data_IF_555807552943
#
_entry.id   IF_555807552943
#
_cell.length_a   1.000
_cell.length_b   1.000
_cell.length_c   1.000
_cell.angle_alpha   90.00
_cell.angle_beta   90.00
_cell.angle_gamma   90.00
#
_symmetry.space_group_name_H-M   'P 1'
#
loop_
_entity.id
_entity.type
_entity.pdbx_description
1 polymer ?
#
# COMPACT_ATOMS: atom_id res chain seq x y z
N UNK A 1 -46.59 1.64 -46.45
CA UNK A 1 -45.32 0.19 -46.35
C UNK A 1 -44.34 0.67 -45.36
N UNK A 2 -43.48 1.32 -45.56
CA UNK A 2 -41.90 1.69 -45.04
C UNK A 2 -42.23 2.22 -43.21
N UNK A 3 -43.14 3.38 -43.44
CA UNK A 3 -43.48 3.85 -41.93
C UNK A 3 -43.70 3.00 -41.29
N UNK A 4 -45.09 2.04 -41.35
CA UNK A 4 -45.37 1.16 -40.78
C UNK A 4 -44.18 -0.11 -40.40
N UNK A 5 -43.57 -0.23 -41.17
CA UNK A 5 -42.54 -1.51 -40.83
C UNK A 5 -41.10 -0.72 -39.68
N UNK A 6 -41.02 0.50 -39.87
CA UNK A 6 -40.06 1.00 -38.83
C UNK A 6 -40.73 1.00 -38.06
N UNK A 7 -42.05 2.09 -37.86
CA UNK A 7 -42.77 1.84 -36.32
C UNK A 7 -42.72 0.14 -35.29
N UNK A 8 -43.11 -0.50 -36.01
CA UNK A 8 -43.23 -1.69 -36.06
C UNK A 8 -41.73 -2.31 -35.28
N UNK A 9 -40.32 -1.77 -35.90
CA UNK A 9 -38.77 -2.32 -35.75
C UNK A 9 -38.82 -1.39 -34.32
N UNK A 10 -39.39 -0.31 -34.03
CA UNK A 10 -38.65 0.87 -33.15
C UNK A 10 -39.71 0.27 -31.70
N UNK A 11 -40.74 -0.03 -31.89
CA UNK A 11 -41.63 -0.95 -31.09
C UNK A 11 -41.15 -2.36 -30.63
N UNK A 12 -40.91 -3.06 -30.92
CA UNK A 12 -39.85 -4.27 -31.29
C UNK A 12 -38.94 -4.10 -30.19
N UNK A 13 -38.06 -2.55 -30.57
CA UNK A 13 -37.02 -2.27 -29.89
C UNK A 13 -37.33 -2.15 -28.77
N UNK A 14 -37.97 -1.11 -28.44
CA UNK A 14 -38.61 -0.86 -27.02
C UNK A 14 -38.98 -2.21 -26.28
N UNK A 15 -40.33 -2.58 -26.88
CA UNK A 15 -40.04 -3.90 -26.01
C UNK A 15 -39.61 -4.63 -25.66
N UNK A 16 -38.14 -5.02 -26.19
CA UNK A 16 -37.12 -5.64 -25.86
C UNK A 16 -36.70 -5.22 -24.13
N UNK A 17 -36.44 -3.88 -24.58
CA UNK A 17 -35.74 -3.02 -22.79
C UNK A 17 -36.55 -3.19 -21.90
N UNK A 18 -38.00 -3.08 -22.32
CA UNK A 18 -38.62 -3.16 -21.03
C UNK A 18 -39.29 -4.71 -20.22
N UNK A 19 -39.37 -4.81 -19.29
CA UNK A 19 -40.17 -6.52 -18.71
C UNK A 19 -41.42 -6.40 -19.10
N UNK A 20 -42.01 -4.67 -18.52
CA UNK A 20 -43.67 -4.49 -18.59
C UNK A 20 -44.13 -3.50 -18.96
N UNK A 21 -44.72 -3.31 -20.24
CA UNK A 21 -45.38 -2.28 -21.22
C UNK A 21 -46.86 -2.39 -20.85
N UNK A 22 -47.93 -1.01 -20.48
CA UNK A 22 -49.13 -1.04 -20.47
C UNK A 22 -49.58 0.20 -20.55
N UNK A 23 -50.65 -0.28 -21.55
CA UNK A 23 -51.37 1.73 -21.46
C UNK A 23 -52.67 1.18 -20.32
N UNK A 24 -52.25 2.96 -19.99
CA UNK A 24 -53.61 3.13 -18.99
C UNK A 24 -54.38 4.14 -19.14
N UNK A 25 -55.72 4.15 -18.90
CA UNK A 25 -56.61 4.79 -18.75
C UNK A 25 -57.23 5.59 -17.63
N UNK A 26 -56.50 6.81 -17.09
CA UNK A 26 -56.61 7.63 -16.01
C UNK A 26 -57.90 7.58 -15.18
N UNK A 27 -58.96 7.83 -16.00
CA UNK A 27 -60.61 7.98 -15.84
C UNK A 27 -60.95 6.90 -15.61
N UNK A 28 -60.82 5.79 -16.76
CA UNK A 28 -61.47 4.44 -16.19
C UNK A 28 -60.98 3.96 -15.30
N UNK A 29 -60.21 3.45 -14.46
CA UNK A 29 -59.15 3.47 -13.25
C UNK A 29 -58.78 1.50 -14.21
N UNK A 30 -58.17 1.52 -15.61
CA UNK A 30 -58.26 0.24 -16.81
C UNK A 30 -57.10 0.42 -17.17
N UNK A 31 -56.30 -0.60 -17.28
CA UNK A 31 -55.44 -1.01 -17.92
C UNK A 31 -55.48 -2.07 -19.09
N UNK A 32 -54.84 -1.85 -20.48
CA UNK A 32 -54.25 -3.30 -20.77
C UNK A 32 -52.68 -3.41 -21.09
N UNK A 33 -52.80 -4.51 -21.15
CA UNK A 33 -51.19 -5.02 -21.37
C UNK A 33 -50.45 -4.58 -22.50
N UNK A 34 -49.23 -4.42 -23.18
CA UNK A 34 -49.12 -4.09 -24.39
C UNK A 34 -47.93 -5.24 -24.51
N UNK A 35 -47.49 -5.71 -23.42
CA UNK A 35 -46.01 -6.82 -23.34
C UNK A 35 -45.29 -7.02 -22.30
N UNK A 36 -45.44 -7.82 -22.00
CA UNK A 36 -45.01 -8.81 -20.95
C UNK A 36 -44.08 -9.78 -20.67
N UNK A 37 -42.76 -9.71 -20.51
CA UNK A 37 -41.80 -10.65 -20.16
C UNK A 37 -41.30 -10.90 -18.78
N UNK A 38 -42.02 -10.62 -18.00
CA UNK A 38 -41.89 -11.09 -16.57
C UNK A 38 -43.01 -12.26 -16.03
N UNK A 39 -42.80 -12.92 -16.15
CA UNK A 39 -43.68 -14.69 -15.74
C UNK A 39 -43.41 -15.07 -14.77
N UNK A 40 -42.83 -14.58 -13.88
CA UNK A 40 -42.40 -14.54 -12.62
C UNK A 40 -43.67 -13.71 -11.62
N UNK A 41 -42.68 -12.16 -11.64
CA UNK A 41 -43.32 -11.17 -10.60
C UNK A 41 -44.92 -10.84 -10.81
N UNK A 42 -45.22 -10.33 -12.11
CA UNK A 42 -46.30 -10.10 -13.13
C UNK A 42 -47.08 -10.40 -14.00
N UNK A 43 -47.46 -11.75 -13.01
CA UNK A 43 -48.58 -12.29 -13.69
C UNK A 43 -49.93 -11.85 -13.65
N UNK A 44 -49.92 -10.59 -14.43
CA UNK A 44 -51.51 -9.94 -14.16
C UNK A 44 -51.93 -10.37 -15.06
N UNK A 45 -53.45 -10.46 -15.13
CA UNK A 45 -54.69 -10.64 -16.25
C UNK A 45 -54.44 -9.16 -17.18
N UNK A 46 -54.22 -9.54 -18.71
CA UNK A 46 -53.92 -9.11 -19.68
C UNK A 46 -54.57 -8.22 -19.76
N UNK A 47 -55.90 -7.45 -19.05
CA UNK A 47 -56.67 -6.33 -18.66
C UNK A 47 -57.48 -6.00 -17.15
N UNK A 48 -57.62 -5.19 -16.97
CA UNK A 48 -58.68 -5.01 -15.70
C UNK A 48 -58.17 -3.86 -14.86
N UNK A 49 -58.85 -3.81 -13.48
CA UNK A 49 -58.48 -2.27 -12.68
C UNK A 49 -57.13 -2.13 -12.58
N UNK A 50 -56.66 -1.21 -12.55
CA UNK A 50 -55.20 -0.84 -12.29
C UNK A 50 -54.97 -1.13 -10.69
N UNK A 51 -56.09 -0.55 -10.24
CA UNK A 51 -55.74 0.25 -8.60
C UNK A 51 -56.13 -1.63 -7.50
N UNK A 52 -57.06 -2.35 -8.14
CA UNK A 52 -56.95 -3.72 -7.73
C UNK A 52 -55.30 -4.41 -7.74
N UNK A 53 -55.20 -4.42 -9.42
CA UNK A 53 -53.92 -5.01 -9.70
C UNK A 53 -52.47 -4.36 -8.72
N UNK A 54 -52.31 -2.87 -8.64
CA UNK A 54 -51.34 -2.04 -8.12
C UNK A 54 -51.34 -2.49 -6.94
N UNK A 55 -52.49 -2.89 -5.84
CA UNK A 55 -52.33 -3.11 -4.28
C UNK A 55 -52.13 -4.74 -4.60
N UNK A 56 -52.35 -5.71 -5.46
CA UNK A 56 -51.78 -6.81 -4.95
C UNK A 56 -50.53 -7.11 -5.21
N UNK A 57 -49.80 -6.35 -6.51
CA UNK A 57 -48.64 -6.53 -6.38
C UNK A 57 -47.44 -5.80 -5.86
N UNK A 58 -48.05 -4.59 -5.05
CA UNK A 58 -47.22 -3.73 -4.34
C UNK A 58 -47.39 -5.02 -2.50
N UNK A 59 -48.59 -5.38 -2.28
CA UNK A 59 -48.39 -6.58 -0.85
C UNK A 59 -47.72 -7.07 -0.88
N UNK A 60 -47.35 -7.91 -2.26
CA UNK A 60 -46.86 -9.14 -2.61
C UNK A 60 -45.75 -9.25 -3.19
N UNK A 61 -45.09 -8.73 -3.90
CA UNK A 61 -44.18 -8.22 -4.43
C UNK A 61 -43.28 -7.20 -3.89
N UNK A 62 -43.39 -6.05 -3.46
CA UNK A 62 -42.81 -5.06 -3.21
C UNK A 62 -42.04 -4.52 -1.94
N UNK A 63 -41.11 -4.50 -1.56
CA UNK A 63 -40.09 -4.51 -0.76
C UNK A 63 -40.90 -3.40 0.67
N UNK A 64 -41.12 -4.08 1.67
CA UNK A 64 -42.24 -3.10 2.90
C UNK A 64 -41.61 -1.74 2.72
N UNK A 65 -39.91 -1.50 2.54
CA UNK A 65 -39.41 -0.01 2.83
C UNK A 65 -39.64 1.02 1.41
N UNK A 66 -40.43 0.11 0.63
CA UNK A 66 -40.78 0.38 -0.81
C UNK A 66 -42.69 0.73 -1.08
N UNK A 67 -42.88 0.24 0.19
CA UNK A 67 -44.54 -0.14 -0.58
C UNK A 67 -45.31 1.11 0.01
N UNK A 68 -45.02 2.36 1.13
CA UNK A 68 -45.37 3.53 0.66
C UNK A 68 -45.34 4.46 -0.39
N UNK A 69 -44.20 4.52 -0.75
CA UNK A 69 -43.07 4.78 -2.26
C UNK A 69 -44.29 4.66 -3.51
N UNK A 70 -44.56 3.64 -3.56
CA UNK A 70 -45.16 2.99 -4.44
C UNK A 70 -46.44 3.28 -4.59
N UNK A 71 -47.44 3.02 -3.37
CA UNK A 71 -49.05 3.58 -3.31
C UNK A 71 -48.87 5.20 -3.75
N UNK A 72 -48.17 5.83 -3.41
CA UNK A 72 -47.89 7.25 -3.31
C UNK A 72 -47.73 7.32 -4.71
N UNK A 73 -46.55 7.11 -5.99
CA UNK A 73 -46.53 7.01 -7.08
C UNK A 73 -46.98 6.59 -8.27
N UNK A 74 -48.22 4.84 -7.84
CA UNK A 74 -49.03 4.42 -8.72
C UNK A 74 -50.27 4.88 -8.86
N UNK A 75 -51.07 6.12 -7.72
CA UNK A 75 -52.03 6.57 -7.80
C UNK A 75 -52.64 7.77 -8.60
N UNK A 76 -53.34 6.64 -8.99
CA UNK A 76 -54.18 7.63 -10.54
C UNK A 76 -54.67 9.14 -9.56
N UNK A 77 -55.39 9.13 -8.95
CA UNK A 77 -56.08 10.50 -8.59
C UNK A 77 -55.17 11.85 -8.53
N UNK A 78 -54.21 11.68 -8.56
CA UNK A 78 -52.80 12.34 -8.24
C UNK A 78 -51.70 12.51 -9.53
N UNK A 79 -51.97 11.30 -10.09
CA UNK A 79 -50.66 11.43 -11.42
C UNK A 79 -50.99 12.46 -12.46
N UNK A 80 -52.50 12.98 -12.66
CA UNK A 80 -52.65 14.37 -13.93
C UNK A 80 -52.35 15.48 -13.19
N UNK A 81 -52.14 15.53 -11.97
CA UNK A 81 -51.27 16.63 -11.03
C UNK A 81 -50.33 16.90 -11.27
N UNK A 82 -49.39 15.84 -10.87
CA UNK A 82 -47.76 15.82 -10.62
C UNK A 82 -47.45 15.41 -11.96
N UNK A 83 -48.09 15.22 -13.25
CA UNK A 83 -47.74 15.30 -14.42
C UNK A 83 -48.22 16.74 -15.64
N UNK A 84 -48.65 17.39 -14.61
CA UNK A 84 -49.49 18.39 -15.75
C UNK A 84 -47.84 18.95 -15.98
N UNK A 85 -46.92 19.15 -15.87
CA UNK A 85 -45.58 19.94 -16.32
C UNK A 85 -44.54 19.06 -16.41
N UNK A 86 -44.83 17.52 -16.63
CA UNK A 86 -43.51 16.61 -16.68
C UNK A 86 -44.08 15.36 -17.27
N UNK A 87 -43.62 15.11 -18.22
CA UNK A 87 -44.04 14.10 -19.19
C UNK A 87 -43.69 12.77 -19.11
N UNK A 88 -42.42 13.18 -17.84
CA UNK A 88 -42.61 11.47 -17.41
C UNK A 88 -42.80 11.53 -16.02
N UNK A 89 -42.87 10.75 -15.46
CA UNK A 89 -42.52 10.18 -13.74
C UNK A 89 -41.64 8.79 -13.87
N UNK A 90 -40.67 9.03 -13.02
CA UNK A 90 -39.94 7.78 -12.48
C UNK A 90 -39.73 7.17 -11.21
N UNK A 91 -39.82 5.75 -10.84
CA UNK A 91 -39.89 5.63 -9.52
C UNK A 91 -39.20 4.33 -9.58
N UNK A 92 -37.55 3.97 -8.74
CA UNK A 92 -36.94 2.80 -8.40
C UNK A 92 -37.39 2.48 -7.06
N UNK A 93 -37.71 0.95 -6.97
CA UNK A 93 -38.36 0.09 -6.33
C UNK A 93 -37.34 -0.81 -5.99
N UNK A 94 -37.24 -1.63 -5.01
CA UNK A 94 -36.70 -3.10 -4.81
C UNK A 94 -37.89 -4.04 -4.46
N UNK A 95 -37.88 -5.11 -4.85
CA UNK A 95 -38.55 -6.30 -5.00
C UNK A 95 -38.63 -6.91 -3.62
N UNK A 96 -38.94 -7.70 -3.08
CA UNK A 96 -39.04 -8.82 -2.00
C UNK A 96 -37.79 -9.71 -2.25
N UNK A 97 -37.95 -10.06 -3.54
CA UNK A 97 -36.61 -10.78 -3.43
C UNK A 97 -35.16 -10.55 -3.84
N UNK A 98 -35.10 -9.05 -3.63
CA UNK A 98 -34.03 -8.37 -3.86
C UNK A 98 -33.92 -7.56 -5.05
N UNK A 99 -34.75 -7.81 -6.32
CA UNK A 99 -34.60 -7.06 -7.54
C UNK A 99 -35.02 -5.96 -7.63
N UNK A 100 -33.75 -5.02 -8.18
CA UNK A 100 -34.37 -4.05 -8.47
C UNK A 100 -35.10 -3.44 -9.42
N UNK A 101 -36.28 -2.80 -9.47
CA UNK A 101 -37.47 -2.40 -10.77
C UNK A 101 -37.30 -0.81 -11.03
N UNK A 102 -37.83 -0.63 -12.05
CA UNK A 102 -37.89 1.33 -11.96
C UNK A 102 -39.08 0.82 -13.03
N UNK A 103 -39.96 1.68 -12.77
CA UNK A 103 -41.43 1.85 -12.97
C UNK A 103 -41.33 3.55 -13.52
N UNK A 104 -41.82 3.44 -14.40
CA UNK A 104 -41.92 4.53 -15.62
C UNK A 104 -43.69 5.07 -15.89
N UNK A 105 -43.89 6.35 -15.62
CA UNK A 105 -45.13 7.03 -16.66
C UNK A 105 -44.58 7.46 -17.22
N UNK A 106 -44.96 7.11 -18.51
CA UNK A 106 -45.32 8.63 -20.08
C UNK A 106 -46.13 8.67 -20.28
N UNK A 107 -46.76 10.44 -20.68
CA UNK A 107 -47.66 10.82 -21.47
C UNK A 107 -47.97 10.38 -22.67
N UNK A 108 -49.07 9.90 -23.01
CA UNK A 108 -49.81 9.47 -24.27
C UNK A 108 -51.07 10.32 -24.38
N UNK A 109 -51.59 10.70 -23.95
CA UNK A 109 -52.69 11.47 -24.53
C UNK A 109 -53.24 12.61 -23.37
N UNK A 110 -53.95 13.74 -23.53
CA UNK A 110 -54.46 14.65 -22.75
C UNK A 110 -55.84 15.13 -23.47
N UNK A 111 -56.89 15.18 -23.29
CA UNK A 111 -58.24 16.15 -23.45
C UNK A 111 -57.99 17.06 -24.07
N UNK A 112 -59.27 17.79 -24.71
CA UNK A 112 -59.65 18.67 -25.13
C UNK A 112 -59.30 20.12 -24.41
N UNK A 113 -59.11 19.63 -22.35
CA UNK A 113 -58.61 20.81 -21.74
C UNK A 113 -57.23 20.95 -21.52
N UNK A 114 -56.40 20.10 -21.65
CA UNK A 114 -55.15 19.93 -21.53
C UNK A 114 -55.06 18.87 -20.32
N UNK A 115 -55.93 18.15 -19.71
CA UNK A 115 -56.33 17.02 -18.65
C UNK A 115 -55.66 16.01 -18.94
N UNK A 116 -54.89 15.05 -18.54
CA UNK A 116 -53.61 14.01 -18.63
C UNK A 116 -54.98 12.55 -19.07
N UNK A 117 -55.21 11.93 -19.87
CA UNK A 117 -56.40 11.11 -19.69
C UNK A 117 -55.85 9.46 -20.08
N UNK A 118 -54.46 9.67 -20.73
CA UNK A 118 -53.42 8.02 -20.77
C UNK A 118 -51.86 8.21 -20.52
N UNK A 119 -51.58 7.61 -19.74
CA UNK A 119 -50.63 7.25 -20.26
C UNK A 119 -49.69 5.40 -20.39
N UNK A 120 -48.70 5.58 -20.79
CA UNK A 120 -47.79 3.84 -20.73
C UNK A 120 -47.01 3.93 -19.38
N UNK A 121 -46.82 2.55 -18.87
CA UNK A 121 -46.84 2.18 -17.90
C UNK A 121 -45.25 1.61 -18.36
N UNK A 122 -44.43 1.54 -17.98
CA UNK A 122 -43.27 0.88 -18.28
C UNK A 122 -42.30 0.66 -17.17
N UNK A 123 -42.13 -0.73 -17.36
CA UNK A 123 -41.19 -1.53 -15.85
C UNK A 123 -39.96 -2.34 -16.55
N UNK A 124 -39.17 -1.96 -16.37
CA UNK A 124 -37.87 -3.01 -16.34
C UNK A 124 -37.21 -3.34 -15.31
N UNK A 125 -36.30 -3.89 -14.91
CA UNK A 125 -35.21 -4.45 -14.48
C UNK A 125 -33.86 -3.40 -14.15
N UNK A 126 -33.39 -3.11 -13.26
CA UNK A 126 -31.83 -2.10 -12.74
C UNK A 126 -31.69 -2.58 -11.85
N UNK A 127 -31.48 -4.04 -11.32
CA UNK A 127 -30.52 -4.57 -10.82
C UNK A 127 -29.22 -4.86 -10.94
N UNK A 128 -28.76 -5.23 -12.37
CA UNK A 128 -27.08 -4.73 -13.07
C UNK A 128 -26.67 -3.46 -12.68
N UNK A 129 -27.44 -2.23 -12.95
CA UNK A 129 -27.23 -1.16 -12.94
C UNK A 129 -26.88 -0.54 -11.73
N UNK A 130 -27.66 -1.45 -10.20
CA UNK A 130 -27.61 -1.05 -9.24
C UNK A 130 -26.72 -1.59 -8.80
N UNK A 131 -25.35 -2.79 -9.18
CA UNK A 131 -24.44 -3.80 -8.67
C UNK A 131 -23.62 -2.66 -9.04
N UNK A 132 -23.51 -2.53 -10.30
CA UNK A 132 -22.68 -1.40 -10.74
C UNK A 132 -22.41 -0.40 -9.84
N UNK A 133 -23.30 0.34 -9.70
CA UNK A 133 -23.56 1.73 -9.17
C UNK A 133 -22.44 1.38 -7.63
N UNK A 134 -22.96 0.41 -6.91
CA UNK A 134 -22.24 0.34 -5.97
C UNK A 134 -20.77 -0.29 -6.05
N UNK A 135 -20.33 -0.80 -6.46
CA UNK A 135 -18.65 -1.80 -7.11
C UNK A 135 -18.36 -0.18 -7.42
N UNK A 136 -18.82 0.55 -8.64
CA UNK A 136 -18.24 1.64 -8.88
C UNK A 136 -17.61 2.58 -7.50
N UNK A 137 -18.88 3.37 -6.54
CA UNK A 137 -18.88 3.79 -5.43
C UNK A 137 -17.73 3.27 -4.28
N UNK A 138 -17.72 1.63 -4.31
CA UNK A 138 -16.76 0.75 -3.67
C UNK A 138 -15.18 1.22 -3.93
N UNK A 139 -15.25 0.89 -5.06
CA UNK A 139 -13.64 1.29 -5.95
C UNK A 139 -13.31 2.96 -5.66
N UNK A 140 -14.16 3.83 -5.74
CA UNK A 140 -13.98 5.21 -5.80
C UNK A 140 -13.52 5.28 -4.01
N UNK A 141 -14.47 4.87 -3.50
CA UNK A 141 -13.74 5.13 -1.83
C UNK A 141 -12.58 3.93 -1.65
N UNK A 142 -12.03 3.59 -1.99
CA UNK A 142 -11.06 2.75 -1.35
C UNK A 142 -9.86 3.39 -2.51
N UNK A 143 -10.16 3.48 -3.48
CA UNK A 143 -8.83 4.67 -4.54
C UNK A 143 -8.77 6.10 -3.80
N UNK A 144 -9.87 6.61 -3.11
CA UNK A 144 -10.08 8.20 -2.49
C UNK A 144 -9.18 7.71 -0.93
N UNK A 145 -9.31 6.50 -0.40
CA UNK A 145 -8.64 5.81 0.82
C UNK A 145 -7.12 5.98 0.88
N UNK A 146 -6.92 5.23 -0.48
CA UNK A 146 -5.57 4.87 -0.85
C UNK A 146 -5.04 6.50 -1.35
N UNK A 147 -5.25 7.56 -2.32
CA UNK A 147 -4.82 8.50 -2.27
C UNK A 147 -5.08 9.12 -1.42
N UNK A 148 -5.36 9.50 -0.09
CA UNK A 148 -5.19 9.90 1.34
C UNK A 148 -3.88 9.53 2.06
N UNK A 149 -4.07 8.29 1.89
CA UNK A 149 -2.63 7.66 2.60
C UNK A 149 -1.54 8.15 1.85
N UNK A 150 -1.71 8.17 0.66
CA UNK A 150 -0.33 8.40 -0.59
C UNK A 150 -0.22 9.71 -0.01
N UNK A 151 -1.23 10.61 -0.24
CA UNK A 151 -0.78 12.07 -0.12
C UNK A 151 0.43 12.27 1.34
N UNK A 152 -0.62 12.00 2.33
CA UNK A 152 -0.17 11.79 4.01
C UNK A 152 1.62 11.00 3.88
N UNK A 153 1.90 10.34 3.31
CA UNK A 153 3.28 9.68 2.89
C UNK A 153 3.84 10.79 2.01
N UNK A 154 3.89 11.31 1.34
CA UNK A 154 4.69 12.92 0.91
C UNK A 154 4.37 13.80 1.91
N UNK A 155 3.71 14.22 2.13
CA UNK A 155 3.81 14.96 3.28
C UNK A 155 4.93 14.95 4.44
N UNK A 156 4.26 13.73 5.27
CA UNK A 156 5.65 13.44 6.12
C UNK A 156 7.17 13.01 5.68
N UNK A 157 7.08 12.29 4.50
CA UNK A 157 8.46 12.45 4.14
C UNK A 157 8.98 13.63 3.82
N UNK A 158 8.32 14.74 2.77
CA UNK A 158 8.93 16.41 3.28
C UNK A 158 9.57 16.75 3.83
N UNK A 159 8.73 16.75 5.34
CA UNK A 159 8.94 17.15 6.81
C UNK A 159 9.88 16.69 7.50
N UNK A 160 10.16 15.26 7.16
CA UNK A 160 11.27 14.56 7.72
C UNK A 160 12.83 14.99 7.16
N UNK A 161 12.73 14.82 5.82
CA UNK A 161 13.88 15.38 5.01
C UNK A 161 14.31 16.72 5.37
N UNK A 162 13.51 17.57 5.54
CA UNK A 162 13.42 18.77 5.58
C UNK A 162 14.44 19.03 7.34
N UNK A 163 14.04 18.53 8.40
CA UNK A 163 14.41 18.71 9.35
C UNK A 163 15.72 18.28 9.64
N UNK A 164 15.97 17.11 9.52
CA UNK A 164 17.25 16.82 9.12
C UNK A 164 18.51 18.26 8.54
N UNK A 165 18.13 18.21 6.95
CA UNK A 165 18.69 18.90 6.50
C UNK A 165 18.76 20.47 7.04
N UNK A 166 17.31 21.11 7.41
CA UNK A 166 17.83 22.81 8.24
C UNK A 166 18.60 22.77 9.28
N UNK A 167 18.56 20.91 10.16
CA UNK A 167 19.43 20.84 10.82
C UNK A 167 21.12 21.16 10.37
N UNK A 168 21.53 20.40 9.63
CA UNK A 168 22.66 20.51 8.93
C UNK A 168 23.01 22.27 8.51
N UNK A 169 22.21 22.80 7.96
CA UNK A 169 22.53 24.23 7.37
C UNK A 169 22.64 24.80 8.52
N UNK A 170 21.80 24.96 9.92
CA UNK A 170 21.73 25.50 11.11
C UNK A 170 23.36 25.15 11.72
N UNK A 171 23.63 24.28 11.26
CA UNK A 171 25.19 23.66 12.34
C UNK A 171 26.17 24.23 11.83
N UNK A 172 26.25 24.19 10.13
CA UNK A 172 27.10 25.07 9.24
C UNK A 172 26.76 26.74 9.45
N UNK A 173 26.03 27.24 9.71
CA UNK A 173 26.11 28.12 9.86
C UNK A 173 26.72 29.09 11.47
N UNK A 174 26.36 27.81 12.20
CA UNK A 174 27.10 28.13 13.20
C UNK A 174 28.47 27.83 13.36
N UNK A 175 28.97 26.98 12.91
CA UNK A 175 30.31 26.68 12.81
C UNK A 175 30.95 27.89 11.90
N UNK A 176 30.28 28.01 10.77
CA UNK A 176 30.93 29.43 10.05
C UNK A 176 31.10 30.67 10.99
N UNK A 177 29.91 30.91 12.47
CA UNK A 177 30.35 32.22 13.31
C UNK A 177 31.38 32.22 14.24
N UNK A 178 31.99 30.57 14.27
CA UNK A 178 32.99 30.43 15.28
C UNK A 178 34.01 29.55 14.92
N UNK A 179 34.96 30.14 13.88
CA UNK A 179 35.52 29.71 12.99
C UNK A 179 37.04 28.93 13.86
N UNK A 180 37.45 29.39 14.99
CA UNK A 180 38.86 29.40 15.43
C UNK A 180 38.08 28.23 16.94
N UNK A 181 37.15 28.30 17.17
CA UNK A 181 36.55 27.33 18.24
C UNK A 181 36.38 26.36 18.07
N UNK A 182 37.77 25.36 18.23
CA UNK A 182 37.91 24.01 18.19
C UNK A 182 36.79 23.36 18.60
N UNK A 183 35.86 23.26 19.97
CA UNK A 183 34.89 22.64 20.64
C UNK A 183 33.73 22.88 19.73
N UNK A 184 33.28 24.19 19.43
CA UNK A 184 31.99 24.07 18.64
C UNK A 184 32.41 23.41 17.38
N UNK A 185 33.17 23.82 16.73
CA UNK A 185 33.77 23.00 15.58
C UNK A 185 33.74 21.11 15.52
N UNK A 186 34.01 20.60 16.48
CA UNK A 186 34.25 19.30 16.71
C UNK A 186 32.89 18.96 16.84
N UNK A 187 31.93 19.98 17.67
CA UNK A 187 30.36 19.45 17.93
C UNK A 187 29.53 19.69 16.91
N UNK A 188 29.91 21.16 15.99
CA UNK A 188 29.23 21.21 14.57
C UNK A 188 29.28 19.89 13.40
N UNK A 189 30.41 19.07 13.63
CA UNK A 189 31.04 18.28 12.77
C UNK A 189 30.28 16.84 12.97
N UNK A 190 30.22 16.69 14.31
CA UNK A 190 29.41 15.58 15.31
C UNK A 190 27.77 15.59 14.60
N UNK A 191 27.40 16.51 15.14
CA UNK A 191 25.81 16.90 14.37
C UNK A 191 25.77 16.75 13.15
N UNK A 192 26.52 17.55 11.98
CA UNK A 192 26.43 17.41 10.70
C UNK A 192 26.37 16.15 10.26
N UNK A 193 27.27 15.29 11.15
CA UNK A 193 27.59 13.86 10.46
C UNK A 193 26.83 12.95 11.33
N UNK A 194 25.71 13.29 12.56
CA UNK A 194 24.56 12.61 13.04
C UNK A 194 23.61 12.76 11.83
N UNK A 195 23.22 13.85 11.53
CA UNK A 195 22.03 15.02 11.06
C UNK A 195 22.05 13.84 9.37
N UNK A 196 23.40 14.12 8.52
CA UNK A 196 23.78 13.60 7.16
C UNK A 196 23.17 12.13 7.51
N UNK A 197 23.95 11.03 8.30
CA UNK A 197 23.62 9.91 8.55
C UNK A 197 21.95 8.86 8.90
N UNK A 198 21.43 10.30 9.33
CA UNK A 198 19.92 10.17 9.77
C UNK A 198 19.17 10.52 8.06
N UNK A 199 19.73 11.57 7.46
CA UNK A 199 18.99 12.18 5.98
C UNK A 199 18.89 10.65 4.96
N UNK A 200 20.14 9.95 5.26
CA UNK A 200 20.84 9.11 4.30
C UNK A 200 19.53 7.67 3.85
N UNK A 201 19.15 7.85 5.63
CA UNK A 201 18.69 6.25 5.71
C UNK A 201 17.46 6.46 5.12
N UNK A 202 16.66 8.00 6.24
CA UNK A 202 15.49 8.31 5.47
C UNK A 202 15.30 7.74 3.67
N UNK A 203 16.61 8.59 2.98
CA UNK A 203 16.19 8.04 1.93
C UNK A 203 16.40 6.57 1.16
N UNK A 204 16.89 6.04 2.20
CA UNK A 204 17.20 4.50 1.71
C UNK A 204 15.99 3.86 2.10
N UNK A 205 15.25 4.28 2.92
CA UNK A 205 14.08 3.69 3.57
C UNK A 205 12.79 3.98 2.72
N UNK A 206 12.68 5.05 2.07
CA UNK A 206 11.75 5.64 0.95
C UNK A 206 12.31 4.73 -0.36
N UNK A 207 13.22 4.50 -0.59
CA UNK A 207 13.97 3.65 -1.86
C UNK A 207 13.43 2.57 -1.68
N UNK A 208 13.44 1.53 -0.16
CA UNK A 208 13.28 0.63 -0.33
C UNK A 208 11.75 0.10 -0.27
N UNK A 209 10.87 1.17 0.39
CA UNK A 209 9.12 1.14 0.65
C UNK A 209 9.20 1.29 -1.27
N UNK A 210 9.36 1.94 -1.99
CA UNK A 210 9.45 2.45 -3.67
C UNK A 210 9.55 1.00 -4.21
N UNK A 211 10.74 0.38 -4.58
CA UNK A 211 10.85 -0.90 -4.23
C UNK A 211 9.97 -2.28 -4.07
N UNK A 212 9.90 -2.10 -3.17
CA UNK A 212 8.21 -2.97 -2.55
C UNK A 212 7.22 -2.84 -3.20
N UNK A 213 6.73 -1.46 -3.40
CA UNK A 213 5.66 -1.39 -4.19
C UNK A 213 5.56 -1.50 -5.72
N UNK A 214 6.67 -0.99 -6.56
CA UNK A 214 6.37 -1.21 -7.87
C UNK A 214 6.53 -2.48 -8.36
N UNK A 215 6.68 -3.53 -7.45
CA UNK A 215 6.37 -4.99 -7.65
C UNK A 215 8.16 -5.29 -8.47
N UNK A 216 9.29 -4.37 -8.83
CA UNK A 216 10.14 -4.65 -9.17
C UNK A 216 11.31 -5.13 -9.06
N UNK A 217 11.08 -5.97 -8.05
CA UNK A 217 12.49 -6.79 -7.02
C UNK A 217 12.00 -8.60 -7.93
N UNK A 218 12.76 -8.79 -9.02
CA UNK A 218 12.94 -9.83 -9.35
C UNK A 218 12.65 -10.89 -7.85
N UNK A 219 12.04 -12.24 -8.06
CA UNK A 219 12.42 -13.18 -6.97
C UNK A 219 13.88 -13.89 -7.74
N UNK A 220 14.83 -13.30 -7.28
CA UNK A 220 16.21 -13.51 -7.00
C UNK A 220 16.60 -14.69 -5.97
N UNK A 221 16.21 -15.94 -6.66
CA UNK A 221 16.98 -17.47 -5.73
C UNK A 221 18.59 -17.23 -5.75
N UNK A 222 19.29 -15.98 -4.56
CA UNK A 222 20.41 -16.47 -4.80
C UNK A 222 21.01 -17.28 -3.34
N UNK A 223 21.36 -17.81 -4.06
CA UNK A 223 22.74 -18.88 -2.43
C UNK A 223 22.67 -18.39 -1.52
N UNK A 224 22.97 -18.18 -0.48
CA UNK A 224 23.24 -17.63 0.84
C UNK A 224 23.39 -18.41 1.98
N UNK A 225 24.26 -18.58 2.79
CA UNK A 225 24.21 -18.80 4.00
C UNK A 225 23.93 -17.89 5.10
N UNK A 226 22.52 -18.83 6.15
CA UNK A 226 22.12 -18.07 6.97
C UNK A 226 23.27 -17.67 8.02
N UNK A 227 23.67 -18.53 8.88
CA UNK A 227 24.87 -18.64 9.74
C UNK A 227 25.22 -17.17 9.45
N UNK A 228 26.18 -17.01 8.48
CA UNK A 228 27.14 -15.65 7.89
C UNK A 228 26.07 -15.04 8.14
N UNK A 229 25.05 -14.40 7.42
CA UNK A 229 24.10 -13.61 7.63
C UNK A 229 23.62 -13.25 8.83
N UNK A 230 23.63 -14.03 9.63
CA UNK A 230 23.12 -13.81 11.00
C UNK A 230 24.32 -13.18 12.27
N UNK A 231 25.66 -13.98 11.57
CA UNK A 231 26.67 -13.20 12.67
C UNK A 231 26.72 -11.99 12.02
N UNK A 232 26.89 -11.63 10.88
CA UNK A 232 26.91 -9.94 10.31
C UNK A 232 26.38 -9.10 10.91
N UNK A 233 24.67 -9.56 10.81
CA UNK A 233 23.51 -8.58 11.59
C UNK A 233 23.75 -8.10 13.05
N UNK A 234 24.33 -9.77 13.84
CA UNK A 234 24.03 -9.19 15.61
C UNK A 234 25.33 -8.73 15.32
N UNK A 235 26.72 -8.85 15.51
CA UNK A 235 28.02 -8.28 15.53
C UNK A 235 27.98 -7.11 15.44
N UNK A 236 27.44 -6.59 14.38
CA UNK A 236 26.84 -4.91 14.25
C UNK A 236 25.84 -4.51 15.41
N UNK A 237 24.83 -4.81 16.15
CA UNK A 237 24.23 -4.91 16.67
C UNK A 237 24.32 -4.98 18.40
N UNK A 238 25.35 -6.24 18.52
CA UNK A 238 25.94 -6.19 19.77
C UNK A 238 26.92 -4.81 20.42
N UNK A 239 27.95 -4.29 19.03
CA UNK A 239 28.65 -3.19 19.58
C UNK A 239 27.50 -1.85 19.91
N UNK A 240 26.56 -1.90 19.14
CA UNK A 240 25.30 -0.69 19.75
C UNK A 240 24.81 -0.95 20.68
N UNK A 241 24.57 -1.44 21.21
CA UNK A 241 23.60 -2.08 22.14
C UNK A 241 24.73 -1.92 23.34
N UNK A 242 25.66 -2.60 23.28
CA UNK A 242 27.62 -2.02 24.10
C UNK A 242 27.32 -0.67 24.65
N UNK A 243 27.50 0.03 23.18
CA UNK A 243 27.30 1.47 23.70
C UNK A 243 26.55 2.10 24.41
N UNK A 244 25.49 1.79 24.58
CA UNK A 244 23.83 1.71 25.30
C UNK A 244 23.97 1.56 26.29
N UNK A 245 24.98 0.57 26.94
CA UNK A 245 24.42 -0.52 28.15
C UNK A 245 23.53 -0.94 27.99
N UNK A 246 23.26 -1.92 26.91
CA UNK A 246 22.34 -2.54 27.21
C UNK A 246 22.60 -4.06 26.41
N UNK A 247 22.15 -5.27 27.44
CA UNK A 247 22.56 -6.63 27.47
C UNK A 247 22.00 -7.11 25.77
N UNK A 248 23.09 -7.75 24.55
CA UNK A 248 22.72 -8.31 23.37
C UNK A 248 22.85 -10.00 23.45
N UNK A 249 21.62 -10.61 23.94
CA UNK A 249 21.57 -11.96 23.73
C UNK A 249 21.22 -12.90 22.28
N UNK A 250 21.93 -13.10 22.20
CA UNK A 250 21.79 -14.38 20.76
C UNK A 250 21.78 -15.97 21.30
N UNK A 251 20.15 -16.34 20.97
CA UNK A 251 20.07 -17.67 21.16
C UNK A 251 19.96 -18.84 20.32
N UNK A 252 20.46 -18.48 18.84
CA UNK A 252 19.95 -19.22 17.89
C UNK A 252 21.49 -20.29 17.20
N UNK A 253 22.63 -19.97 17.97
CA UNK A 253 23.58 -21.42 18.05
C UNK A 253 23.13 -22.21 19.37
N UNK A 254 22.35 -22.22 19.64
CA UNK A 254 21.87 -23.34 20.68
C UNK A 254 20.64 -24.44 20.21
N UNK A 255 19.82 -23.48 19.18
CA UNK A 255 19.40 -24.01 18.11
C UNK A 255 19.56 -25.49 17.55
N UNK A 256 19.00 -26.59 16.96
CA UNK A 256 18.94 -27.37 16.01
C UNK A 256 18.54 -26.92 14.74
N UNK A 257 19.51 -26.35 13.94
CA UNK A 257 19.27 -25.92 12.77
C UNK A 257 19.97 -26.47 11.69
N UNK A 258 19.44 -27.21 10.82
CA UNK A 258 20.15 -28.42 9.64
C UNK A 258 20.38 -27.69 8.65
N UNK A 259 19.68 -26.94 8.06
CA UNK A 259 19.97 -25.99 6.92
C UNK A 259 19.96 -24.64 6.48
N UNK A 260 21.61 -24.47 6.57
CA UNK A 260 21.92 -23.22 6.69
C UNK A 260 22.16 -22.36 5.59
N UNK A 261 22.30 -23.31 4.34
CA UNK A 261 22.41 -23.20 3.00
C UNK A 261 20.86 -22.65 2.11
N UNK A 262 20.63 -21.78 1.81
CA UNK A 262 19.45 -21.69 1.58
C UNK A 262 19.47 -21.04 0.22
N UNK A 263 18.36 -20.63 -0.69
CA UNK A 263 18.01 -20.13 -1.63
C UNK A 263 17.15 -18.44 -1.61
N UNK A 264 17.13 -17.61 -1.91
CA UNK A 264 16.33 -16.84 -1.44
C UNK A 264 16.77 -15.21 -1.84
N UNK A 265 16.71 -14.17 -1.04
CA UNK A 265 17.22 -12.74 -0.99
C UNK A 265 17.85 -12.18 0.19
N UNK A 266 18.74 -12.74 0.44
CA UNK A 266 19.80 -11.90 1.96
C UNK A 266 19.53 -10.71 2.13
N UNK A 267 19.25 -10.00 1.08
CA UNK A 267 19.26 -8.39 1.12
C UNK A 267 18.16 -8.40 1.96
N UNK A 268 17.03 -8.76 1.75
CA UNK A 268 15.76 -8.51 1.95
C UNK A 268 15.78 -9.21 3.72
N UNK A 269 16.49 -10.03 3.88
CA UNK A 269 16.26 -11.04 5.11
C UNK A 269 17.62 -10.01 5.92
N UNK A 270 18.81 -9.70 5.93
CA UNK A 270 19.06 -8.64 6.42
C UNK A 270 18.76 -7.64 6.89
N UNK A 271 17.86 -7.09 5.68
CA UNK A 271 17.33 -5.66 6.26
C UNK A 271 16.01 -5.85 6.93
N UNK A 272 15.28 -7.15 6.68
CA UNK A 272 14.71 -7.76 8.35
C UNK A 272 14.81 -7.25 9.34
N UNK A 273 15.84 -8.34 9.79
CA UNK A 273 16.97 -8.22 10.87
C UNK A 273 16.98 -7.67 11.70
N UNK A 274 17.83 -6.35 10.58
CA UNK A 274 18.38 -5.09 10.99
C UNK A 274 17.37 -4.34 11.23
N UNK A 275 16.52 -3.71 10.60
CA UNK A 275 14.70 -3.28 11.28
C UNK A 275 14.42 -3.35 12.54
N UNK A 276 14.00 -4.88 12.77
CA UNK A 276 13.71 -5.18 13.93
C UNK A 276 14.51 -4.92 15.16
N UNK A 277 15.92 -5.61 14.92
CA UNK A 277 16.91 -5.35 16.16
C UNK A 277 17.10 -3.74 16.00
N UNK A 278 16.94 -3.00 15.03
CA UNK A 278 17.38 -1.28 15.41
C UNK A 278 16.43 -1.02 16.45
N UNK A 279 15.48 -1.48 16.22
CA UNK A 279 13.74 -0.86 17.04
C UNK A 279 14.57 -1.42 18.43
N UNK A 280 14.50 -2.64 18.71
CA UNK A 280 14.80 -2.96 20.14
C UNK A 280 15.95 -2.62 20.46
N UNK A 281 17.27 -2.35 20.45
CA UNK A 281 18.47 -1.95 20.69
C UNK A 281 17.78 0.06 21.16
N UNK A 282 17.11 0.29 19.53
CA UNK A 282 17.00 2.12 19.41
C UNK A 282 16.07 1.89 21.25
N UNK A 283 14.70 1.47 21.46
CA UNK A 283 13.62 1.65 22.39
C UNK A 283 14.02 0.61 23.94
N UNK A 284 15.22 0.31 23.55
CA UNK A 284 15.05 0.16 25.37
C UNK A 284 16.47 0.88 25.88
N UNK A 285 16.14 0.90 27.20
CA UNK A 285 17.23 1.67 27.71
C UNK A 285 18.51 1.01 28.71
N UNK A 286 19.28 2.07 29.46
CA UNK A 286 20.68 1.58 29.80
C UNK A 286 20.13 0.38 30.93
N UNK A 287 20.79 -0.75 31.08
CA UNK A 287 20.62 -2.19 31.53
C UNK A 287 18.95 -2.76 31.62
N UNK A 288 18.75 -2.35 30.35
CA UNK A 288 17.49 -3.48 29.79
C UNK A 288 18.55 -4.65 29.06
N UNK A 289 17.76 -5.22 28.42
CA UNK A 289 18.00 -6.63 27.22
C UNK A 289 17.68 -6.72 26.53
N UNK A 290 18.13 -6.78 25.28
CA UNK A 290 17.49 -7.65 23.61
C UNK A 290 18.03 -8.67 23.74
N UNK A 291 16.88 -10.08 23.56
CA UNK A 291 17.26 -11.13 23.13
C UNK A 291 16.74 -11.29 21.58
N UNK A 292 17.59 -12.11 20.70
CA UNK A 292 17.60 -12.27 19.40
C UNK A 292 17.79 -14.04 19.47
N UNK A 293 16.28 -15.10 18.75
CA UNK A 293 16.89 -16.08 17.98
C UNK A 293 16.41 -16.56 16.40
N UNK A 294 16.90 -17.78 16.38
CA UNK A 294 16.42 -18.15 15.28
C UNK A 294 15.96 -19.63 15.11
N UNK A 295 15.28 -19.97 14.63
CA UNK A 295 14.70 -21.96 14.84
C UNK A 295 14.02 -22.37 13.67
N UNK A 296 14.95 -23.63 13.18
CA UNK A 296 14.32 -23.97 12.01
C UNK A 296 12.82 -24.64 12.82
N UNK A 297 11.47 -24.98 12.33
CA UNK A 297 10.01 -24.79 12.90
C UNK A 297 9.91 -26.23 11.79
N UNK A 298 10.14 -26.49 10.24
CA UNK A 298 9.81 -27.38 9.53
C UNK A 298 10.62 -27.64 8.46
N UNK A 299 10.41 -28.43 7.94
CA UNK A 299 11.63 -28.82 6.61
C UNK A 299 11.19 -29.96 6.21
N UNK A 300 10.89 -29.84 4.87
CA UNK A 300 11.19 -30.85 3.69
C UNK A 300 12.33 -31.27 2.89
N UNK A 301 12.00 -31.86 1.61
CA UNK A 301 13.03 -32.26 0.57
C UNK A 301 13.68 -30.77 -0.22
N UNK A 302 13.26 -29.52 -0.29
CA UNK A 302 13.19 -29.11 -0.78
C UNK A 302 13.21 -27.31 -0.30
N UNK A 303 12.52 -27.60 0.57
CA UNK A 303 12.01 -26.08 1.89
C UNK A 303 12.15 -26.31 2.96
N UNK A 304 12.35 -25.33 4.27
CA UNK A 304 12.55 -24.79 5.37
C UNK A 304 11.91 -23.56 5.77
N UNK A 305 11.34 -23.35 6.90
CA UNK A 305 10.84 -22.85 7.18
C UNK A 305 11.47 -22.20 8.48
N UNK A 306 11.41 -21.17 9.06
CA UNK A 306 12.36 -20.59 9.87
C UNK A 306 11.62 -19.43 10.91
N UNK A 307 11.78 -19.47 12.08
CA UNK A 307 11.10 -18.50 13.15
C UNK A 307 12.70 -17.69 13.24
N UNK A 308 12.04 -16.24 13.04
CA UNK A 308 13.10 -15.37 13.65
C UNK A 308 12.42 -14.48 14.77
N UNK A 309 13.43 -14.18 16.10
CA UNK A 309 12.50 -13.67 17.15
C UNK A 309 13.23 -12.13 17.29
N UNK A 310 12.79 -11.31 17.83
CA UNK A 310 13.39 -10.40 19.00
C UNK A 310 12.53 -9.99 20.34
N UNK A 311 12.84 -10.12 21.19
CA UNK A 311 12.54 -9.70 21.90
C UNK A 311 13.44 -8.76 22.91
N UNK A 312 12.70 -7.60 23.46
CA UNK A 312 12.90 -6.51 24.32
C UNK A 312 12.41 -6.32 25.66
N UNK A 313 13.23 -5.70 26.60
CA UNK A 313 12.99 -5.30 27.90
C UNK A 313 12.61 -3.79 27.46
N UNK A 314 12.65 -2.96 26.46
CA UNK A 314 12.18 -1.76 26.14
C UNK A 314 10.80 -0.73 26.45
N UNK A 315 10.60 -0.08 26.54
CA UNK A 315 9.43 1.03 26.77
C UNK A 315 8.11 0.43 26.59
N UNK A 316 7.98 -0.41 25.59
CA UNK A 316 6.81 -1.30 24.88
C UNK A 316 5.82 -0.45 24.44
N UNK A 317 4.65 -1.28 23.64
CA UNK A 317 3.75 -0.18 23.15
C UNK A 317 2.37 -0.45 23.60
N UNK A 318 1.64 0.51 23.71
CA UNK A 318 0.06 0.34 23.60
C UNK A 318 -0.58 -0.39 23.09
N UNK A 319 -1.97 -0.87 23.63
CA UNK A 319 -2.86 -1.43 22.25
C UNK A 319 -3.37 -1.10 21.21
N UNK A 320 -3.50 0.41 21.44
CA UNK A 320 -4.33 0.96 20.52
C UNK A 320 -3.15 1.30 19.26
N UNK A 321 -1.60 1.59 19.45
CA UNK A 321 -0.65 1.47 18.79
C UNK A 321 -0.23 0.27 18.32
N UNK A 322 -0.45 -1.09 18.79
CA UNK A 322 -0.33 -1.96 17.99
C UNK A 322 -1.48 -2.43 16.99
N UNK A 323 -2.51 -1.89 16.90
CA UNK A 323 -3.70 -1.83 15.60
C UNK A 323 -3.00 -1.28 14.37
N UNK A 324 -2.25 -0.72 14.78
CA UNK A 324 -1.49 0.58 13.92
C UNK A 324 0.26 0.64 13.52
N UNK A 325 0.81 -0.61 14.25
CA UNK A 325 2.17 -0.59 14.33
C UNK A 325 2.94 -0.98 12.57
N UNK A 326 2.40 -1.44 11.97
CA UNK A 326 2.98 -1.82 10.77
C UNK A 326 2.35 -0.39 9.64
N UNK A 327 1.67 0.33 10.47
CA UNK A 327 1.17 1.36 9.36
C UNK A 327 2.47 2.40 8.89
N UNK A 328 2.75 3.06 7.60
CA UNK A 328 3.85 3.87 7.35
C UNK A 328 4.04 4.93 8.02
N UNK A 329 4.93 5.61 8.69
CA UNK A 329 4.93 6.76 9.38
C UNK A 329 4.57 6.81 10.62
N UNK A 330 3.67 5.50 11.62
CA UNK A 330 3.42 5.96 12.74
C UNK A 330 4.01 5.56 14.03
N UNK A 331 3.93 6.46 15.06
CA UNK A 331 4.80 6.59 15.70
C UNK A 331 3.74 6.70 17.02
N UNK A 332 3.86 6.08 18.28
CA UNK A 332 3.05 6.39 19.79
C UNK A 332 3.12 7.68 20.49
N UNK A 333 4.22 8.63 20.30
CA UNK A 333 3.94 9.99 20.68
C UNK A 333 4.51 11.26 19.52
N UNK A 334 3.98 12.16 19.53
CA UNK A 334 4.68 13.11 18.96
C UNK A 334 5.50 13.64 19.41
N UNK A 335 5.44 13.90 21.17
CA UNK A 335 7.06 14.18 21.95
C UNK A 335 8.32 12.92 21.63
N UNK A 336 8.09 12.04 21.13
CA UNK A 336 9.09 10.90 20.59
C UNK A 336 9.55 11.20 19.87
N UNK A 337 9.47 11.77 19.05
CA UNK A 337 10.29 12.76 17.57
C UNK A 337 11.61 13.88 18.33
N UNK A 338 11.55 13.84 19.16
CA UNK A 338 12.95 14.67 19.86
C UNK A 338 13.54 13.66 21.03
N UNK A 339 13.06 12.71 21.10
CA UNK A 339 13.56 11.70 22.07
C UNK A 339 14.50 10.60 21.58
N UNK A 340 13.57 9.47 20.63
CA UNK A 340 14.06 8.86 19.33
C UNK A 340 14.08 9.01 18.24
N UNK A 341 15.02 9.15 17.32
CA UNK A 341 14.73 9.35 15.86
C UNK A 341 14.29 8.53 14.97
N UNK A 342 13.48 8.71 14.36
CA UNK A 342 13.20 7.56 13.75
C UNK A 342 11.87 7.89 12.63
N UNK A 343 12.01 7.60 11.17
CA UNK A 343 10.96 7.57 10.20
C UNK A 343 9.60 6.84 10.59
N UNK A 344 9.66 6.25 11.50
CA UNK A 344 8.30 5.37 11.43
C UNK A 344 7.91 4.17 10.11
N UNK A 345 8.81 4.34 9.32
CA UNK A 345 8.94 3.37 8.33
C UNK A 345 9.60 1.60 8.66
N UNK A 346 10.42 1.21 9.44
CA UNK A 346 11.07 0.24 9.81
C UNK A 346 10.09 -1.26 9.63
N UNK A 347 9.00 -0.97 10.44
CA UNK A 347 7.76 -2.03 10.90
C UNK A 347 7.07 -2.53 9.69
N UNK A 348 6.74 -1.01 8.97
CA UNK A 348 6.15 -1.35 7.66
C UNK A 348 6.62 -1.93 6.61
N UNK A 349 8.12 -1.66 6.42
CA UNK A 349 8.96 -2.05 5.72
C UNK A 349 9.38 -3.72 5.71
N UNK A 350 9.54 -4.23 7.13
CA UNK A 350 9.43 -5.41 8.02
C UNK A 350 8.26 -6.39 7.55
N UNK A 351 7.03 -5.94 7.64
CA UNK A 351 5.51 -6.28 7.37
C UNK A 351 5.89 -6.36 5.62
N UNK A 352 5.98 -5.60 4.72
CA UNK A 352 6.17 -5.59 3.30
C UNK A 352 7.10 -6.96 2.90
N UNK A 353 8.18 -6.94 3.25
CA UNK A 353 9.55 -7.67 3.44
C UNK A 353 8.76 -9.33 3.71
N UNK A 354 8.30 -9.24 4.63
CA UNK A 354 7.52 -10.57 4.88
C UNK A 354 6.40 -11.27 3.94
N UNK A 355 5.73 -10.48 3.64
CA UNK A 355 4.51 -10.44 3.01
C UNK A 355 4.93 -11.03 1.74
N UNK A 356 5.98 -10.59 0.93
CA UNK A 356 6.95 -10.45 -0.19
C UNK A 356 7.49 -12.32 0.08
N UNK A 357 8.14 -12.25 1.03
CA UNK A 357 8.80 -13.84 1.35
C UNK A 357 7.98 -14.76 1.69
N UNK A 358 6.25 -14.68 1.78
CA UNK A 358 5.66 -15.24 1.91
C UNK A 358 5.62 -16.06 3.44
N UNK A 359 5.66 -14.93 4.44
CA UNK A 359 5.79 -15.53 5.77
C UNK A 359 4.87 -14.95 6.79
N UNK A 360 4.86 -14.57 7.41
CA UNK A 360 4.42 -14.16 8.66
C UNK A 360 4.95 -13.24 10.19
N UNK A 361 4.65 -12.41 10.17
CA UNK A 361 4.72 -11.39 11.38
C UNK A 361 3.75 -10.62 12.49
N UNK A 362 4.35 -11.39 13.33
CA UNK A 362 3.64 -11.12 15.24
C UNK A 362 4.33 -9.88 15.53
N UNK A 363 3.60 -9.08 16.29
CA UNK A 363 4.55 -8.69 17.55
C UNK A 363 3.08 -8.55 18.62
N UNK A 364 4.05 -9.18 19.60
CA UNK A 364 3.43 -8.85 21.34
C UNK A 364 4.30 -7.88 22.09
N UNK A 365 3.69 -6.89 22.77
CA UNK A 365 4.05 -5.71 23.34
C UNK A 365 2.90 -5.48 24.40
N UNK A 366 3.98 -4.93 25.61
CA UNK A 366 2.95 -4.25 26.83
C UNK A 366 3.76 -2.84 27.21
N UNK A 367 3.05 -1.81 27.38
CA UNK A 367 3.95 -0.89 27.43
C UNK A 367 4.46 -0.83 28.84
N UNK A 368 5.53 -0.35 29.00
CA UNK A 368 6.82 -0.91 29.95
C UNK A 368 6.85 -2.01 30.51
N UNK A 369 6.48 -2.50 29.80
CA UNK A 369 7.56 -4.39 29.67
C UNK A 369 8.40 -4.85 28.45
N UNK A 370 7.89 -4.42 27.54
CA UNK A 370 8.97 -4.13 26.39
C UNK A 370 7.96 -5.07 24.84
N UNK A 371 8.57 -5.23 24.16
CA UNK A 371 8.39 -6.18 22.78
C UNK A 371 8.62 -7.11 22.57
N UNK A 372 8.04 -8.23 21.94
CA UNK A 372 8.78 -9.04 21.66
C UNK A 372 7.78 -9.28 19.68
N UNK A 373 8.80 -9.24 18.91
CA UNK A 373 8.55 -9.44 17.51
C UNK A 373 9.13 -10.99 16.99
N UNK A 374 7.99 -11.63 16.29
CA UNK A 374 8.26 -13.01 16.04
C UNK A 374 7.67 -13.21 14.33
N UNK A 375 8.39 -13.74 13.65
CA UNK A 375 8.47 -13.64 12.12
C UNK A 375 8.51 -15.37 11.67
N UNK A 376 7.95 -15.54 10.21
CA UNK A 376 8.35 -17.15 9.69
C UNK A 376 8.34 -16.70 8.34
N UNK A 377 9.48 -17.34 7.74
CA UNK A 377 9.92 -17.19 6.66
C UNK A 377 10.38 -18.52 6.10
N UNK A 378 9.52 -18.69 4.85
CA UNK A 378 10.28 -19.91 4.06
C UNK A 378 11.31 -19.60 3.43
N UNK A 379 12.07 -20.42 2.74
CA UNK A 379 13.03 -20.53 1.89
C UNK A 379 13.68 -22.07 1.61
N UNK A 380 13.69 -21.61 0.16
CA UNK A 380 14.38 -23.15 -0.49
C UNK A 380 15.71 -23.57 -0.09
N UNK A 381 15.67 -24.59 0.36
CA UNK A 381 17.25 -25.29 0.40
C UNK A 381 17.82 -24.93 -0.60
N UNK A 382 19.10 -24.56 0.05
CA UNK A 382 20.02 -24.06 -1.50
C UNK A 382 21.37 -25.17 -1.39
N UNK A 383 21.99 -25.09 -2.35
CA UNK A 383 23.21 -25.69 -2.57
C UNK A 383 24.41 -25.37 -1.54
N UNK A 384 25.50 -25.79 -1.00
CA UNK A 384 26.63 -24.96 -0.43
C UNK A 384 27.03 -24.28 -0.62
N UNK A 385 27.09 -23.26 -0.37
CA UNK A 385 27.63 -22.11 -1.03
C UNK A 385 29.61 -22.35 -0.52
N UNK A 386 30.19 -22.30 -1.87
CA UNK A 386 31.51 -22.50 -1.48
C UNK A 386 32.20 -21.21 -0.90
N UNK A 387 32.32 -21.27 0.36
CA UNK A 387 33.26 -19.99 1.01
C UNK A 387 34.55 -19.87 0.07
N UNK A 388 34.10 -18.60 -0.06
CA UNK A 388 35.57 -17.92 -0.56
C UNK A 388 36.71 -18.33 0.03
N UNK A 389 37.60 -18.89 0.00
CA UNK A 389 38.87 -19.03 0.59
C UNK A 389 39.13 -17.80 1.12
N UNK A 390 39.19 -17.42 2.42
CA UNK A 390 39.93 -16.58 3.11
C UNK A 390 40.95 -16.20 1.93
N UNK A 391 40.67 -15.04 1.17
CA UNK A 391 42.49 -14.71 0.33
C UNK A 391 43.03 -13.79 1.39
N UNK A 392 43.64 -14.24 1.88
CA UNK A 392 44.36 -13.38 2.72
C UNK A 392 44.95 -12.30 1.83
N UNK A 393 44.56 -11.21 1.90
CA UNK A 393 44.63 -9.72 1.36
C UNK A 393 46.31 -9.47 2.11
N UNK A 394 47.33 -9.67 1.41
CA UNK A 394 48.38 -9.26 1.90
C UNK A 394 48.32 -7.28 1.68
N UNK A 395 48.42 -7.11 2.72
CA UNK A 395 48.30 -5.29 2.50
C UNK A 395 49.39 -4.90 1.39
N UNK A 396 48.66 -4.49 0.18
CA UNK A 396 49.20 -4.18 -1.14
C UNK A 396 49.41 -2.58 -0.39
N UNK A 397 50.75 -1.98 -0.46
CA UNK A 397 50.89 -0.56 -0.63
C UNK A 397 50.17 -0.05 -1.50
N UNK A 398 49.50 1.06 -0.80
CA UNK A 398 48.87 1.93 -2.13
C UNK A 398 48.77 3.30 -2.88
N UNK A 399 50.19 3.39 -2.01
CA UNK A 399 51.23 4.64 -2.01
C UNK A 399 51.56 4.25 -3.52
N UNK A 400 51.22 5.44 -4.53
CA UNK A 400 52.33 5.54 -6.13
C UNK A 400 51.00 4.73 -6.85
N UNK A 401 50.07 4.17 -6.57
CA UNK A 401 49.38 3.57 -7.44
C UNK A 401 48.98 4.28 -8.77
N UNK A 402 48.26 4.32 -9.78
CA UNK A 402 47.45 4.81 -10.98
C UNK A 402 46.28 4.56 -10.66
N UNK A 403 44.74 5.76 -10.24
CA UNK A 403 43.51 5.44 -10.37
C UNK A 403 43.14 6.35 -11.70
N UNK A 404 42.42 5.78 -12.17
CA UNK A 404 41.44 6.15 -13.72
C UNK A 404 40.11 6.28 -12.81
N UNK A 405 39.68 7.46 -12.18
CA UNK A 405 37.82 7.83 -11.29
C UNK A 405 37.24 8.36 -12.43
N UNK A 406 36.15 7.49 -12.49
CA UNK A 406 34.96 8.20 -13.53
C UNK A 406 33.73 8.61 -12.68
N UNK A 407 33.44 9.89 -12.43
CA UNK A 407 32.12 10.19 -11.89
C UNK A 407 31.62 11.79 -12.70
N UNK A 408 29.99 11.52 -12.81
CA UNK A 408 29.66 12.57 -13.63
C UNK A 408 29.43 14.08 -12.76
N UNK A 409 29.34 13.72 -11.32
CA UNK A 409 29.11 14.96 -10.58
C UNK A 409 30.46 15.51 -9.72
N UNK A 410 30.30 16.43 -10.30
CA UNK A 410 31.97 17.47 -10.25
C UNK A 410 32.08 17.25 -8.78
N UNK A 411 30.96 17.51 -7.65
CA UNK A 411 31.34 17.54 -6.14
C UNK A 411 31.80 15.91 -5.31
N UNK A 412 30.94 14.88 -6.21
CA UNK A 412 31.64 13.71 -5.73
C UNK A 412 32.80 13.26 -6.44
N UNK A 413 33.26 13.77 -7.31
CA UNK A 413 34.56 13.89 -8.24
C UNK A 413 35.84 14.57 -7.52
N UNK A 414 35.44 15.64 -6.72
CA UNK A 414 36.80 16.49 -6.14
C UNK A 414 36.49 15.52 -4.43
N UNK A 415 35.26 15.10 -4.03
CA UNK A 415 35.70 14.44 -2.79
C UNK A 415 36.38 12.72 -3.11
N UNK A 416 36.09 12.18 -3.69
CA UNK A 416 36.51 11.07 -4.16
C UNK A 416 37.76 10.81 -4.14
N UNK A 417 38.42 11.88 -5.46
CA UNK A 417 39.69 12.60 -5.96
C UNK A 417 40.64 12.55 -4.37
N UNK A 418 40.21 13.82 -3.88
CA UNK A 418 40.77 14.18 -2.00
C UNK A 418 41.18 12.61 -1.28
N UNK A 419 40.05 11.71 -1.09
CA UNK A 419 39.97 10.73 -0.29
C UNK A 419 41.25 9.56 -0.65
N UNK A 420 41.37 9.75 -2.12
CA UNK A 420 42.56 8.70 -2.66
C UNK A 420 43.55 9.32 -3.07
N UNK A 421 44.02 10.80 -3.17
CA UNK A 421 44.87 11.10 -2.86
C UNK A 421 45.73 10.94 -1.85
N UNK A 422 44.82 11.00 -0.30
CA UNK A 422 45.09 11.22 0.92
C UNK A 422 46.14 9.64 1.10
N UNK A 423 45.68 9.00 0.32
CA UNK A 423 46.31 7.54 0.43
C UNK A 423 47.42 7.08 -0.53
N UNK A 424 47.77 8.38 -0.71
CA UNK A 424 49.26 8.58 -1.74
C UNK A 424 48.75 7.99 -2.90
N UNK A 425 47.85 7.82 -3.81
CA UNK A 425 46.98 6.93 -5.08
C UNK A 425 47.05 8.26 -5.60
N UNK A 426 47.63 7.84 -6.97
CA UNK A 426 47.74 9.23 -8.53
C UNK A 426 46.51 9.14 -9.21
N UNK A 427 45.71 10.42 -9.07
CA UNK A 427 44.06 10.24 -9.32
C UNK A 427 43.68 10.78 -10.87
N UNK A 428 43.85 10.70 -12.07
CA UNK A 428 43.25 11.03 -13.08
C UNK A 428 41.37 10.42 -13.37
N UNK A 429 40.88 11.90 -13.48
CA UNK A 429 39.35 12.17 -13.17
C UNK A 429 39.03 12.24 -14.76
N UNK A 430 37.32 11.38 -14.69
CA UNK A 430 36.92 11.75 -16.26
C UNK A 430 35.49 12.02 -15.83
N UNK A 431 35.13 12.89 -16.36
CA UNK A 431 33.53 13.27 -16.56
C UNK A 431 32.12 12.44 -16.90
N UNK A 432 32.64 11.41 -17.78
CA UNK A 432 31.67 10.49 -18.13
C UNK A 432 32.73 9.47 -18.53
N UNK A 433 31.78 8.11 -19.31
CA UNK A 433 32.02 7.09 -19.96
C UNK A 433 32.53 6.86 -20.78
N UNK A 434 32.73 8.26 -21.68
CA UNK A 434 32.95 8.07 -22.93
C UNK A 434 34.89 8.54 -22.53
N UNK A 435 35.17 9.84 -21.94
CA UNK A 435 36.41 10.51 -21.64
C UNK A 435 37.44 8.90 -20.64
N UNK A 436 36.82 8.39 -20.03
CA UNK A 436 37.13 7.30 -19.00
C UNK A 436 37.68 5.95 -20.02
N UNK A 437 36.98 5.29 -21.16
CA UNK A 437 37.25 4.57 -22.05
C UNK A 437 38.44 5.29 -22.86
N UNK A 438 38.41 6.93 -23.28
CA UNK A 438 39.36 6.84 -23.87
C UNK A 438 40.91 7.38 -23.15
N UNK A 439 40.92 7.59 -21.92
CA UNK A 439 42.02 7.76 -20.67
C UNK A 439 42.65 6.36 -20.92
N UNK A 440 41.25 5.56 -20.54
CA UNK A 440 41.84 4.26 -20.42
C UNK A 440 42.83 3.82 -21.42
N UNK A 441 42.68 3.82 -22.54
CA UNK A 441 43.16 2.98 -23.77
C UNK A 441 44.72 3.73 -23.63
N UNK A 442 44.88 4.70 -23.31
CA UNK A 442 45.97 6.02 -23.71
C UNK A 442 47.55 5.56 -23.02
N UNK A 443 46.55 4.96 -21.37
CA UNK A 443 47.70 4.87 -20.38
C UNK A 443 47.33 3.79 -19.44
N UNK A 444 48.48 3.07 -18.87
CA UNK A 444 48.38 1.72 -17.79
C UNK A 444 47.84 2.25 -16.42
N UNK A 445 46.65 1.95 -15.98
CA UNK A 445 46.30 1.46 -14.99
C UNK A 445 46.53 0.71 -13.77
N UNK A 446 46.55 0.87 -12.73
CA UNK A 446 46.78 -0.10 -11.60
C UNK A 446 45.17 -0.53 -10.80
N UNK A 447 44.87 0.53 -10.98
CA UNK A 447 42.67 0.91 -10.68
C UNK A 447 41.84 1.60 -11.41
N UNK A 448 41.13 0.98 -11.65
CA UNK A 448 39.86 1.91 -12.02
C UNK A 448 38.31 1.61 -11.72
N UNK A 449 37.85 2.73 -11.35
CA UNK A 449 36.54 3.31 -10.39
C UNK A 449 35.70 3.73 -11.07
#
# INVERSE_FOLDING_TARGET
MEKVKLSNEIISSIARTYQYISRIDIQADYFEEINNRDTEHLKFTKSGKLSESNEKVCRQYVAEEYQEAFFKFVDLKTLPERMKNEETLVLEYRMKDGDWHRLRFVEKKRDENGVLTHVLCLIRSISDTKKWEHELMYQEEEARKAAALKARFLSNMSHDIRTPMNGIIGTLNLANRYPDDLEVQRKCREQIMTSSKYLVSIVNDILDMNKLESGGVVEQEIPFNLAELLNRVNLGKQKQAAEKNVEYIVDWEQSDIRHMDLAGNPIYVERLLTNISDNAVKFTGPGGSVRVWCAEKYADEERVVYEFGCADTGIGMSETFLEHAFEPFTQENETSRSRYEGTGLGLAIAKKIVDRLDGDIAIESKKGVGTTVTMTLPFKIGEPVEKEKNVNYEEIPVEGLRALLAEDNELNMEIAKFMLEDYGIHVECAADGEEAVQKFKNLSWDITM
#
